data_IF_755347166479
#
_entry.id   IF_755347166479
#
_cell.length_a   1.000
_cell.length_b   1.000
_cell.length_c   1.000
_cell.angle_alpha   90.00
_cell.angle_beta   90.00
_cell.angle_gamma   90.00
#
_symmetry.space_group_name_H-M   'P 1'
#
loop_
_entity.id
_entity.type
_entity.pdbx_description
1 polymer ?
#
# COMPACT_ATOMS: atom_id res chain seq x y z
N UNK A 1 -6.32 -4.56 -10.71
CA UNK A 1 -6.48 -6.73 -11.57
C UNK A 1 -7.56 -7.05 -10.53
N UNK A 2 -8.24 -8.24 -11.30
CA UNK A 2 -9.00 -9.03 -10.23
C UNK A 2 -7.82 -10.52 -10.28
N UNK A 3 -7.75 -10.97 -8.89
CA UNK A 3 -6.73 -12.28 -8.38
C UNK A 3 -6.41 -13.35 -9.96
N UNK A 4 -7.62 -13.40 -10.38
CA UNK A 4 -7.26 -14.29 -12.03
C UNK A 4 -6.44 -13.69 -12.87
N UNK A 5 -6.57 -12.00 -13.13
CA UNK A 5 -6.10 -10.75 -13.84
C UNK A 5 -4.47 -10.60 -13.16
N UNK A 6 -4.41 -10.62 -12.10
CA UNK A 6 -3.08 -10.49 -11.54
C UNK A 6 -2.42 -12.17 -11.94
N UNK A 7 -2.67 -13.05 -11.61
CA UNK A 7 -2.02 -14.06 -11.81
C UNK A 7 -1.83 -14.07 -13.50
N UNK A 8 -2.65 -13.94 -14.15
CA UNK A 8 -2.60 -14.34 -15.96
C UNK A 8 -1.56 -13.14 -15.59
N UNK A 9 -1.16 -11.97 -15.51
CA UNK A 9 -0.19 -10.66 -16.04
C UNK A 9 1.11 -11.27 -15.53
N UNK A 10 1.31 -12.32 -14.02
CA UNK A 10 2.47 -13.08 -14.06
C UNK A 10 2.84 -13.99 -15.00
N UNK A 11 2.13 -14.81 -15.14
CA UNK A 11 2.37 -15.74 -16.50
C UNK A 11 2.57 -15.67 -17.85
N UNK A 12 2.68 -13.99 -18.20
CA UNK A 12 3.37 -13.81 -19.51
C UNK A 12 4.32 -12.38 -19.19
N UNK A 13 4.64 -11.90 -17.73
CA UNK A 13 5.63 -10.88 -17.47
C UNK A 13 6.40 -11.65 -16.58
N UNK A 14 7.51 -11.89 -17.02
CA UNK A 14 8.63 -12.61 -15.68
C UNK A 14 9.73 -11.34 -14.96
N UNK A 15 9.29 -9.77 -15.66
CA UNK A 15 9.96 -9.15 -15.04
C UNK A 15 9.38 -8.08 -13.64
N UNK A 16 9.53 -7.20 -13.25
CA UNK A 16 9.18 -6.54 -11.87
C UNK A 16 7.53 -6.18 -12.51
N UNK A 17 6.43 -6.06 -11.06
CA UNK A 17 5.48 -5.45 -10.82
C UNK A 17 5.10 -4.49 -9.99
N UNK A 18 4.52 -3.66 -10.68
CA UNK A 18 4.39 -1.99 -9.55
C UNK A 18 2.49 -2.38 -9.39
N UNK A 19 1.97 -2.75 -8.67
CA UNK A 19 1.20 -2.60 -7.61
C UNK A 19 0.99 -1.10 -6.53
N UNK A 20 0.30 -0.22 -7.88
CA UNK A 20 0.51 1.27 -6.96
C UNK A 20 -0.43 2.01 -6.04
N UNK A 21 -1.52 1.49 -5.94
CA UNK A 21 -2.21 1.44 -4.60
C UNK A 21 -2.91 0.66 -4.31
N UNK A 22 -2.81 -0.54 -3.05
CA UNK A 22 -2.80 -1.61 -3.14
C UNK A 22 -2.75 -1.60 -1.74
N UNK A 23 -3.38 -2.69 -0.89
CA UNK A 23 -3.23 -2.56 1.04
C UNK A 23 -3.80 -4.70 0.80
N UNK A 24 -2.90 -5.13 2.05
CA UNK A 24 -2.87 -6.69 2.82
C UNK A 24 -4.44 -7.10 2.96
N UNK A 25 -4.60 -8.02 2.21
CA UNK A 25 -5.89 -8.91 2.23
C UNK A 25 -6.03 -9.49 3.81
N UNK A 26 -4.45 -9.34 4.56
CA UNK A 26 -4.45 -10.23 5.88
C UNK A 26 -5.16 -9.18 7.04
N UNK A 27 -5.37 -7.93 6.56
CA UNK A 27 -5.69 -7.00 7.72
C UNK A 27 -7.34 -6.26 7.77
N UNK A 28 -7.58 -6.38 6.05
CA UNK A 28 -8.51 -5.75 5.56
C UNK A 28 -9.37 -6.97 4.57
N UNK A 29 -10.73 -7.42 4.82
CA UNK A 29 -10.90 -8.18 4.00
C UNK A 29 -11.53 -7.55 2.47
N UNK A 30 -11.09 -8.25 1.31
CA UNK A 30 -11.94 -7.98 0.19
C UNK A 30 -11.00 -8.36 -0.99
N UNK A 31 -11.63 -8.28 -1.95
CA UNK A 31 -10.66 -8.46 -3.34
C UNK A 31 -10.26 -7.94 -4.15
N UNK A 32 -10.29 -6.46 -3.55
CA UNK A 32 -9.18 -4.81 -3.79
C UNK A 32 -8.22 -5.12 -3.20
N UNK A 33 -7.64 -6.33 -2.37
CA UNK A 33 -6.53 -6.11 -1.75
C UNK A 33 -5.85 -7.31 -1.58
N UNK A 34 -4.60 -7.31 -1.80
CA UNK A 34 -3.69 -8.63 -2.19
C UNK A 34 -3.37 -9.58 -1.27
N UNK A 35 -3.45 -10.55 -1.13
CA UNK A 35 -3.18 -12.01 -0.70
C UNK A 35 -1.79 -12.21 -0.31
N UNK A 36 -1.47 -12.75 0.79
CA UNK A 36 0.00 -12.65 0.99
C UNK A 36 0.82 -13.69 -0.49
N UNK A 37 -0.20 -14.50 -0.85
CA UNK A 37 0.54 -15.10 -2.21
C UNK A 37 0.49 -14.17 -3.27
N UNK A 38 -0.15 -13.38 -3.36
CA UNK A 38 0.49 -12.89 -4.12
C UNK A 38 1.42 -11.06 -4.45
N UNK A 39 1.18 -10.77 -2.31
CA UNK A 39 1.85 -9.98 -2.13
C UNK A 39 3.97 -10.61 -2.31
N UNK A 40 4.13 -11.83 -2.17
CA UNK A 40 4.72 -12.76 -2.26
C UNK A 40 5.42 -12.62 -3.76
N UNK A 41 4.58 -13.02 -4.32
CA UNK A 41 4.68 -13.07 -5.80
C UNK A 41 5.25 -11.23 -6.72
N UNK A 42 5.00 -10.38 -6.00
CA UNK A 42 5.89 -9.23 -6.38
C UNK A 42 6.92 -8.83 -5.63
N UNK A 43 6.92 -9.03 -4.38
CA UNK A 43 8.09 -9.27 -3.70
C UNK A 43 9.32 -10.28 -4.66
N UNK A 44 9.44 -11.45 -4.84
CA UNK A 44 9.98 -12.43 -5.73
C UNK A 44 10.30 -11.83 -7.29
N UNK A 45 9.33 -11.01 -7.65
CA UNK A 45 9.53 -10.36 -8.99
C UNK A 45 10.63 -8.62 -8.69
N UNK A 46 10.67 -8.60 -7.69
CA UNK A 46 11.60 -7.19 -7.40
C UNK A 46 10.73 -6.18 -7.27
N UNK A 47 9.37 -6.67 -7.25
CA UNK A 47 7.99 -5.31 -7.68
C UNK A 47 8.40 -4.39 -6.28
N UNK A 48 7.49 -3.40 -6.53
CA UNK A 48 6.86 -2.13 -5.52
C UNK A 48 5.32 -2.13 -5.00
N UNK A 49 5.07 -2.64 -3.97
CA UNK A 49 3.35 -1.97 -3.56
C UNK A 49 3.41 -0.69 -2.95
N UNK A 50 2.42 0.33 -3.34
CA UNK A 50 2.33 1.52 -2.97
C UNK A 50 0.89 1.14 -1.92
N UNK A 51 0.95 1.92 -0.88
CA UNK A 51 0.10 1.52 0.69
C UNK A 51 -0.73 3.00 -0.12
N UNK A 52 -1.88 2.50 0.16
CA UNK A 52 -3.29 3.42 -0.14
C UNK A 52 -3.80 3.51 1.32
N UNK A 53 -4.19 5.15 0.79
CA UNK A 53 -4.39 5.77 2.30
C UNK A 53 -6.39 5.99 2.39
N UNK A 54 -6.89 5.07 1.81
CA UNK A 54 -8.75 5.22 1.83
C UNK A 54 -9.17 4.02 2.94
N UNK A 55 -9.67 4.90 3.95
CA UNK A 55 -10.19 4.11 4.83
C UNK A 55 -11.16 2.78 4.59
N UNK A 56 -11.21 2.56 3.49
CA UNK A 56 -11.91 0.98 2.62
C UNK A 56 -11.20 0.21 2.98
N UNK A 57 -10.00 0.52 2.52
CA UNK A 57 -9.01 -0.16 2.38
C UNK A 57 -7.63 -0.49 3.78
N UNK A 58 -8.07 0.04 4.99
CA UNK A 58 -7.07 0.06 5.82
C UNK A 58 -8.19 -0.43 7.07
N UNK A 59 -9.34 -0.31 7.09
CA UNK A 59 -10.73 0.03 8.41
C UNK A 59 -10.43 -1.57 8.05
N UNK A 60 -10.26 -2.36 9.32
CA UNK A 60 -10.59 -3.69 9.30
C UNK A 60 -12.15 -3.93 9.83
N UNK A 61 -12.85 -3.23 9.69
CA UNK A 61 -14.63 -3.59 9.69
C UNK A 61 -15.18 -3.40 8.65
N UNK A 62 -14.12 -2.76 7.42
CA UNK A 62 -14.58 -3.15 5.98
C UNK A 62 -14.62 -4.48 5.50
N UNK A 63 -15.77 -4.75 5.14
CA UNK A 63 -15.49 -5.81 3.67
C UNK A 63 -15.54 -5.32 2.26
N UNK A 64 -14.83 -5.28 1.85
CA UNK A 64 -14.67 -4.67 -0.17
C UNK A 64 -15.80 -5.61 -0.63
N UNK A 65 -15.67 -6.45 -0.60
CA UNK A 65 -16.91 -7.67 -1.16
C UNK A 65 -18.10 -7.55 -0.35
N UNK A 66 -18.40 -6.77 0.21
CA UNK A 66 -19.91 -6.58 1.10
C UNK A 66 -19.84 -5.13 1.18
N UNK A 67 -20.90 -4.42 0.42
CA UNK A 67 -21.05 -2.85 0.47
C UNK A 67 -21.92 -2.17 1.67
N UNK A 68 -22.34 -3.34 2.03
CA UNK A 68 -23.48 -2.55 3.76
C UNK A 68 -22.04 -2.51 4.35
N UNK A 69 -20.82 -3.09 4.99
CA UNK A 69 -20.01 -2.09 5.45
C UNK A 69 -19.38 -1.51 5.72
N UNK A 70 -19.45 -0.80 4.28
CA UNK A 70 -18.50 0.81 3.97
C UNK A 70 -19.29 2.10 4.52
N UNK A 71 -18.34 2.63 4.82
CA UNK A 71 -18.44 4.19 6.01
C UNK A 71 -18.62 5.41 5.13
N UNK A 72 -19.29 6.25 5.35
CA UNK A 72 -19.29 7.42 4.69
C UNK A 72 -18.12 8.50 5.06
N UNK A 73 -17.65 7.96 6.59
CA UNK A 73 -16.33 8.81 7.02
C UNK A 73 -15.10 7.69 7.50
N UNK A 74 -14.07 8.34 7.13
CA UNK A 74 -12.54 7.89 7.82
C UNK A 74 -13.24 7.57 9.55
N UNK A 75 -12.54 6.28 9.99
CA UNK A 75 -11.84 6.37 11.23
C UNK A 75 -10.93 6.05 11.30
N UNK A 76 -9.75 5.71 10.61
CA UNK A 76 -8.72 5.38 10.76
C UNK A 76 -7.21 6.73 10.49
N UNK A 77 -6.47 6.63 11.31
CA UNK A 77 -5.39 7.77 11.49
C UNK A 77 -4.51 7.43 10.32
N UNK A 78 -3.21 8.09 9.88
CA UNK A 78 -2.60 7.56 9.17
C UNK A 78 -1.26 6.47 9.52
N UNK A 79 -1.26 6.73 10.91
CA UNK A 79 -0.58 5.36 11.09
C UNK A 79 -1.22 3.87 11.46
N UNK A 80 -2.52 3.92 10.33
CA UNK A 80 -3.22 2.32 10.28
C UNK A 80 -2.14 1.91 8.96
N UNK A 81 -1.49 2.90 8.19
CA UNK A 81 -1.12 2.48 7.36
C UNK A 81 0.62 2.02 7.23
N UNK A 82 0.89 1.86 8.46
CA UNK A 82 2.30 1.38 9.33
C UNK A 82 1.85 0.27 9.13
N UNK A 83 0.71 -1.04 9.58
CA UNK A 83 -0.08 -1.97 9.99
C UNK A 83 0.49 -2.76 8.61
N UNK A 84 0.18 -2.00 7.50
CA UNK A 84 -0.05 -2.39 6.47
C UNK A 84 1.68 -2.31 5.88
N UNK A 85 2.67 -1.49 5.33
CA UNK A 85 3.83 -1.51 5.90
C UNK A 85 4.52 -2.54 6.19
N UNK A 86 4.57 -2.83 8.18
CA UNK A 86 5.33 -4.20 8.55
C UNK A 86 4.63 -5.27 7.93
N UNK A 87 3.46 -5.66 7.54
CA UNK A 87 3.06 -6.98 6.96
C UNK A 87 3.81 -7.02 6.08
N UNK A 88 4.23 -6.23 5.26
CA UNK A 88 4.71 -6.51 3.80
C UNK A 88 5.99 -6.78 4.15
N UNK A 89 6.73 -5.40 4.77
CA UNK A 89 8.28 -5.79 5.46
C UNK A 89 8.48 -7.45 5.98
N UNK A 90 7.78 -7.53 6.71
CA UNK A 90 7.74 -8.47 7.20
C UNK A 90 7.87 -10.03 6.79
N UNK A 91 6.97 -10.00 5.42
CA UNK A 91 6.85 -11.11 4.25
C UNK A 91 8.39 -11.26 3.77
N UNK A 92 8.67 -9.65 3.09
CA UNK A 92 9.97 -9.71 2.39
C UNK A 92 11.08 -9.57 3.46
N UNK A 93 10.86 -9.18 4.48
CA UNK A 93 12.27 -9.00 5.66
C UNK A 93 13.17 -8.48 5.08
N UNK A 94 12.94 -6.75 4.57
CA UNK A 94 13.25 -5.70 4.22
C UNK A 94 12.05 -4.20 3.97
N UNK A 95 12.51 -3.56 3.88
CA UNK A 95 11.63 -2.11 3.64
C UNK A 95 11.40 -2.02 1.72
N UNK A 96 12.49 -2.71 1.44
CA UNK A 96 12.63 -2.45 -0.60
C UNK A 96 11.06 -2.57 -1.55
N UNK A 97 9.85 -2.97 -0.84
CA UNK A 97 8.99 -3.37 -1.87
C UNK A 97 7.88 -2.74 -1.54
N UNK A 98 8.14 -1.83 -0.51
CA UNK A 98 6.57 -0.95 0.09
C UNK A 98 7.02 0.57 -0.60
N UNK A 99 6.32 1.41 -1.08
CA UNK A 99 6.35 2.96 -1.64
C UNK A 99 4.90 3.57 -0.76
N UNK A 100 4.85 4.60 -1.03
CA UNK A 100 3.84 5.50 -0.92
C UNK A 100 2.55 5.92 -2.15
N UNK A 101 1.67 5.21 -2.52
CA UNK A 101 0.61 4.75 -3.06
C UNK A 101 -0.60 5.47 -2.54
N UNK A 102 -1.20 6.81 -2.22
CA UNK A 102 -1.93 7.54 -1.36
C UNK A 102 -3.57 7.64 -2.20
N UNK A 103 -3.25 7.59 -3.34
CA UNK A 103 -4.76 7.13 -3.91
C UNK A 103 -5.80 8.90 -3.78
N UNK A 104 -5.19 9.72 -3.53
CA UNK A 104 -5.34 11.11 -3.10
C UNK A 104 -5.83 11.63 -4.77
N UNK A 105 -7.53 12.13 -4.47
CA UNK A 105 -8.11 12.55 -5.46
C UNK A 105 -8.83 11.49 -6.35
N UNK A 106 -8.53 10.15 -6.01
CA UNK A 106 -8.77 8.92 -6.63
C UNK A 106 -9.75 8.31 -6.71
N UNK A 107 -11.49 9.51 -6.42
CA UNK A 107 -12.96 9.03 -6.38
C UNK A 107 -13.32 9.09 -5.04
N UNK A 108 -12.41 9.38 -4.07
CA UNK A 108 -12.67 10.00 -2.59
C UNK A 108 -12.22 11.54 -2.37
N UNK A 109 -13.39 12.45 -1.36
CA UNK A 109 -12.34 13.39 -0.81
C UNK A 109 -11.91 13.07 0.69
N UNK A 110 -11.85 14.39 1.51
CA UNK A 110 -11.42 14.31 2.42
C UNK A 110 -11.71 13.49 3.91
N UNK A 111 -13.23 13.08 3.11
CA UNK A 111 -14.90 12.29 4.12
C UNK A 111 -13.65 10.57 4.35
N UNK A 112 -13.20 10.12 3.14
CA UNK A 112 -12.25 8.25 3.36
C UNK A 112 -10.83 8.63 3.87
N UNK A 113 -10.28 9.83 3.79
CA UNK A 113 -8.85 10.10 3.76
C UNK A 113 -8.45 10.05 5.34
N UNK A 114 -7.65 9.41 5.40
CA UNK A 114 -7.06 9.40 6.94
C UNK A 114 -7.43 10.66 8.10
N UNK A 115 -7.88 10.10 9.61
CA UNK A 115 -8.64 11.77 10.15
C UNK A 115 -7.27 12.51 10.37
N UNK A 116 -6.32 12.34 10.80
CA UNK A 116 -5.40 13.32 10.61
C UNK A 116 -4.38 13.78 9.70
N UNK A 117 -5.13 13.67 8.52
CA UNK A 117 -4.44 13.90 7.33
C UNK A 117 -5.51 15.11 6.38
N UNK A 118 -5.41 16.05 6.63
CA UNK A 118 -6.24 17.24 5.60
C UNK A 118 -5.77 17.78 4.17
N UNK A 119 -4.73 17.52 4.49
CA UNK A 119 -4.17 18.04 2.69
C UNK A 119 -2.73 17.31 2.40
N UNK A 120 -2.47 17.04 1.26
CA UNK A 120 -1.32 16.48 0.48
C UNK A 120 -0.40 16.87 1.67
N UNK A 121 0.04 17.90 2.04
CA UNK A 121 1.20 18.35 2.90
C UNK A 121 1.07 17.87 4.13
N UNK A 122 -0.18 17.46 4.54
CA UNK A 122 0.30 16.39 5.94
C UNK A 122 0.93 15.08 5.48
N UNK A 123 0.85 14.72 4.62
CA UNK A 123 1.96 13.41 4.42
C UNK A 123 3.28 13.27 4.66
N UNK A 124 3.46 14.43 5.13
CA UNK A 124 5.20 14.61 5.72
C UNK A 124 5.06 13.69 7.05
N UNK A 125 4.02 14.09 7.84
CA UNK A 125 3.78 13.59 9.01
C UNK A 125 4.12 11.53 9.38
N UNK A 126 3.46 10.95 8.31
CA UNK A 126 3.79 9.69 7.34
C UNK A 126 4.77 9.40 7.70
N UNK A 127 5.89 10.25 7.45
CA UNK A 127 7.58 9.76 7.30
C UNK A 127 7.82 9.77 8.94
N UNK A 128 7.70 11.10 9.74
CA UNK A 128 7.85 10.82 11.12
C UNK A 128 6.99 9.69 11.73
N UNK A 129 5.71 9.20 11.38
CA UNK A 129 5.31 7.96 11.71
C UNK A 129 5.81 6.90 11.54
N UNK A 130 6.60 6.51 10.45
CA UNK A 130 7.75 5.43 10.21
C UNK A 130 8.72 5.39 11.07
N UNK A 131 9.64 6.68 11.29
CA UNK A 131 10.11 6.94 12.08
C UNK A 131 9.99 6.34 13.70
N UNK A 132 9.32 7.29 14.11
CA UNK A 132 8.70 6.19 15.46
C UNK A 132 7.72 4.72 15.46
N UNK A 133 7.52 4.08 14.48
CA UNK A 133 6.66 2.59 14.39
C UNK A 133 9.14 2.04 14.32
N UNK A 134 10.42 2.71 14.14
CA UNK A 134 10.82 2.03 14.52
C UNK A 134 12.08 1.98 13.01
N UNK A 135 11.59 2.05 12.10
CA UNK A 135 11.95 2.41 10.64
C UNK A 135 13.66 3.49 10.75
N UNK A 136 14.42 2.95 10.26
CA UNK A 136 15.89 4.32 9.94
C UNK A 136 15.55 5.06 8.55
N UNK A 137 16.33 5.92 8.95
CA UNK A 137 16.35 6.86 7.44
C UNK A 137 16.64 6.78 6.55
N UNK A 138 17.13 5.06 6.29
CA UNK A 138 17.26 4.97 4.79
C UNK A 138 16.13 4.23 4.42
N UNK A 139 15.23 3.50 5.63
CA UNK A 139 14.34 2.97 5.33
C UNK A 139 13.21 3.51 4.79
N UNK A 140 13.05 4.97 5.90
CA UNK A 140 12.00 6.05 5.48
C UNK A 140 11.99 6.60 4.02
N UNK A 141 13.41 6.81 3.58
CA UNK A 141 13.83 7.68 2.15
C UNK A 141 13.63 6.42 1.05
N UNK A 142 13.77 5.06 1.48
CA UNK A 142 13.18 4.15 0.57
C UNK A 142 11.69 3.96 0.04
N UNK A 143 10.90 4.02 1.40
CA UNK A 143 9.55 3.48 1.37
C UNK A 143 9.18 5.36 0.67
N UNK A 144 9.75 6.16 1.11
CA UNK A 144 9.22 7.62 0.48
C UNK A 144 9.42 7.94 -0.67
N UNK A 145 10.44 7.26 -1.26
CA UNK A 145 10.47 7.11 -2.70
C UNK A 145 11.42 6.21 -4.05
N UNK A 146 12.50 6.23 -3.20
CA UNK A 146 13.81 5.14 -3.45
C UNK A 146 13.15 3.44 -4.17
N UNK A 147 12.69 3.10 -3.16
CA UNK A 147 12.01 2.27 -3.93
C UNK A 147 11.25 1.97 -4.88
N UNK A 148 9.86 3.53 -5.59
CA UNK A 148 9.85 3.44 -6.71
C UNK A 148 10.69 3.95 -7.79
N UNK A 149 11.46 4.57 -7.30
CA UNK A 149 12.98 5.46 -8.09
C UNK A 149 13.70 4.34 -8.59
N UNK A 150 13.99 3.73 -7.57
CA UNK A 150 14.72 2.14 -7.93
C UNK A 150 14.36 1.41 -9.10
N UNK A 151 12.45 0.88 -9.00
CA UNK A 151 11.66 0.18 -9.84
C UNK A 151 12.41 1.16 -11.52
N UNK A 152 11.83 2.12 -11.57
CA UNK A 152 11.63 2.89 -12.81
C UNK A 152 13.21 2.99 -13.37
N UNK A 153 14.00 3.42 -12.46
CA UNK A 153 15.48 3.57 -13.36
C UNK A 153 16.01 2.25 -13.80
N UNK A 154 15.65 0.78 -13.08
CA UNK A 154 15.96 -0.42 -13.66
C UNK A 154 14.93 -0.60 -14.64
N UNK A 155 13.96 -0.26 -15.04
CA UNK A 155 13.10 -1.49 -16.22
C UNK A 155 12.50 0.10 -17.04
N UNK A 156 12.96 1.13 -17.43
CA UNK A 156 12.39 2.36 -18.23
C UNK A 156 13.83 2.34 -19.04
N UNK A 157 14.14 1.56 -19.65
CA UNK A 157 15.04 1.81 -20.82
C UNK A 157 15.08 1.72 -22.50
#
# INVERSE_FOLDING_TARGET
>A
ASDQAFWQILDYWDGPVHASHCNCRALVQGQRLLSDDMLRAIIERDGVIGIVFVDTMVNPQVNWDDPSTFVSQAARPMRAMIEHVDHICQLAGNSRHVAIGTDLDGGFGRELAPVDMDTIADLQVFLDLLRGAGYNEDDVAAIAHGNLLRLFRNNWR
#
